data_IF_444350493509
#
_entry.id   IF_444350493509
#
_cell.length_a   1.000
_cell.length_b   1.000
_cell.length_c   1.000
_cell.angle_alpha   90.00
_cell.angle_beta   90.00
_cell.angle_gamma   90.00
#
_symmetry.space_group_name_H-M   'P 1'
#
loop_
_entity.id
_entity.type
_entity.pdbx_description
1 polymer ?
#
# COMPACT_ATOMS: atom_id res chain seq x y z
N UNK A 1 14.37 -73.79 -44.04
CA UNK A 1 15.58 -73.79 -43.19
C UNK A 1 15.12 -72.57 -42.21
N UNK A 2 15.29 -72.41 -40.89
CA UNK A 2 15.38 -71.50 -39.86
C UNK A 2 16.68 -70.89 -39.84
N UNK A 3 16.95 -69.39 -40.37
CA UNK A 3 18.09 -68.93 -40.01
C UNK A 3 17.79 -67.83 -38.62
N UNK A 4 18.78 -68.55 -37.30
CA UNK A 4 19.25 -67.75 -36.51
C UNK A 4 20.25 -66.80 -35.94
N UNK A 5 20.30 -66.01 -36.13
CA UNK A 5 21.57 -65.49 -35.79
C UNK A 5 22.28 -65.65 -34.15
N UNK A 6 23.43 -66.04 -34.80
CA UNK A 6 24.01 -66.32 -33.39
C UNK A 6 24.37 -65.59 -31.97
N UNK A 7 24.25 -64.45 -32.51
CA UNK A 7 23.45 -63.34 -31.56
C UNK A 7 22.51 -63.24 -30.39
N UNK A 8 21.34 -64.05 -31.68
CA UNK A 8 19.89 -64.35 -30.79
C UNK A 8 20.10 -65.60 -29.92
N UNK A 9 20.69 -66.45 -30.42
CA UNK A 9 21.56 -67.92 -29.58
C UNK A 9 22.33 -67.20 -28.70
N UNK A 10 23.20 -66.91 -28.47
CA UNK A 10 24.22 -66.16 -27.67
C UNK A 10 22.92 -65.39 -26.47
N UNK A 11 22.41 -64.51 -26.95
CA UNK A 11 21.36 -63.71 -25.75
C UNK A 11 20.20 -64.62 -25.09
N UNK A 12 19.73 -65.84 -25.76
CA UNK A 12 19.09 -66.59 -25.07
C UNK A 12 19.82 -67.59 -24.14
N UNK A 13 20.98 -68.37 -24.34
CA UNK A 13 21.84 -68.87 -23.33
C UNK A 13 22.41 -67.79 -22.08
N UNK A 14 22.57 -66.42 -22.53
CA UNK A 14 22.79 -65.79 -21.28
C UNK A 14 21.67 -65.22 -20.23
N UNK A 15 20.05 -65.08 -20.95
CA UNK A 15 19.25 -65.20 -20.26
C UNK A 15 18.56 -65.93 -19.27
N UNK A 16 19.06 -67.44 -19.95
CA UNK A 16 18.48 -68.87 -19.20
C UNK A 16 19.92 -69.58 -18.77
N UNK A 17 20.72 -68.82 -18.17
CA UNK A 17 21.85 -69.51 -17.67
C UNK A 17 21.72 -70.08 -16.69
N UNK A 18 20.90 -70.01 -15.97
CA UNK A 18 20.50 -71.41 -15.06
C UNK A 18 19.63 -72.84 -15.53
N UNK A 19 19.11 -72.28 -16.26
CA UNK A 19 18.12 -73.76 -17.13
C UNK A 19 19.04 -74.56 -18.13
N UNK A 20 19.93 -73.77 -18.35
CA UNK A 20 20.93 -74.60 -19.49
C UNK A 20 22.49 -74.72 -18.55
N UNK A 21 22.80 -74.74 -17.85
CA UNK A 21 23.86 -74.97 -16.89
C UNK A 21 24.67 -76.01 -17.13
N UNK A 22 24.02 -77.60 -16.90
CA UNK A 22 24.20 -78.65 -17.07
C UNK A 22 24.66 -79.31 -18.25
N UNK A 23 23.47 -78.42 -19.44
CA UNK A 23 23.38 -78.89 -20.87
C UNK A 23 24.14 -78.33 -21.92
N UNK A 24 24.74 -77.54 -21.37
CA UNK A 24 26.24 -76.81 -22.24
C UNK A 24 27.51 -76.88 -21.87
N UNK A 25 28.57 -77.27 -22.91
CA UNK A 25 29.60 -77.52 -22.65
C UNK A 25 30.74 -77.10 -23.62
N UNK A 26 32.05 -77.09 -23.24
CA UNK A 26 32.60 -76.63 -23.78
C UNK A 26 34.04 -77.53 -24.45
N UNK A 27 34.47 -77.35 -25.81
CA UNK A 27 35.85 -78.54 -26.35
C UNK A 27 37.05 -77.64 -26.04
N UNK A 28 37.96 -79.11 -26.25
CA UNK A 28 39.35 -78.22 -26.09
C UNK A 28 39.82 -76.92 -26.93
N UNK A 29 38.65 -76.73 -28.21
CA UNK A 29 38.57 -75.20 -28.81
C UNK A 29 38.05 -73.88 -28.39
N UNK A 30 37.19 -74.06 -27.27
CA UNK A 30 36.35 -73.15 -26.55
C UNK A 30 35.36 -73.02 -27.09
N UNK A 31 34.88 -73.83 -28.29
CA UNK A 31 33.33 -74.05 -28.87
C UNK A 31 32.26 -74.83 -28.22
N UNK A 32 31.15 -73.66 -27.53
CA UNK A 32 29.74 -74.77 -26.97
C UNK A 32 29.32 -75.17 -27.68
N UNK A 33 29.34 -76.92 -26.99
CA UNK A 33 28.71 -78.13 -27.21
C UNK A 33 27.28 -77.93 -26.40
N UNK A 34 26.23 -78.23 -27.27
CA UNK A 34 25.35 -78.39 -27.01
C UNK A 34 24.40 -79.80 -26.74
N UNK A 35 23.92 -80.25 -25.99
CA UNK A 35 23.35 -81.63 -25.73
C UNK A 35 21.31 -81.37 -25.92
N UNK A 36 21.33 -82.62 -26.24
CA UNK A 36 20.18 -82.48 -26.90
C UNK A 36 19.06 -81.27 -26.03
N UNK A 37 18.84 -81.56 -24.84
CA UNK A 37 18.32 -80.64 -24.40
C UNK A 37 18.29 -79.29 -24.34
N UNK A 38 19.52 -78.64 -24.32
CA UNK A 38 20.33 -77.56 -24.99
C UNK A 38 19.33 -77.18 -26.05
N UNK A 39 19.63 -78.14 -27.38
CA UNK A 39 19.22 -77.78 -28.63
C UNK A 39 17.99 -77.46 -28.70
N UNK A 40 17.11 -78.82 -27.74
CA UNK A 40 15.81 -78.42 -28.02
C UNK A 40 14.73 -77.46 -27.18
N UNK A 41 15.94 -76.95 -26.09
CA UNK A 41 15.57 -75.82 -25.24
C UNK A 41 15.26 -74.77 -25.95
N UNK A 42 16.76 -74.06 -27.42
CA UNK A 42 16.97 -72.81 -27.97
C UNK A 42 16.87 -72.99 -28.97
N UNK A 43 16.04 -73.95 -29.43
CA UNK A 43 15.11 -74.11 -30.86
C UNK A 43 14.15 -72.80 -31.10
N UNK A 44 13.77 -72.48 -31.77
CA UNK A 44 12.92 -71.10 -32.06
C UNK A 44 11.51 -71.43 -31.76
N UNK A 45 11.22 -71.19 -30.58
CA UNK A 45 9.57 -71.66 -30.64
C UNK A 45 9.10 -71.27 -31.64
N UNK A 46 8.14 -71.50 -32.44
CA UNK A 46 7.14 -70.72 -33.16
C UNK A 46 6.24 -70.15 -32.49
N UNK A 47 6.53 -69.24 -32.50
CA UNK A 47 5.33 -68.01 -31.78
C UNK A 47 4.02 -68.25 -32.90
N UNK A 48 3.10 -68.06 -32.15
CA UNK A 48 1.79 -68.51 -33.04
C UNK A 48 1.28 -67.33 -33.69
N UNK A 49 1.26 -66.88 -35.32
CA UNK A 49 0.78 -65.89 -36.13
C UNK A 49 -0.39 -65.08 -35.11
N UNK A 50 -0.91 -65.75 -34.02
CA UNK A 50 -1.91 -64.99 -33.15
C UNK A 50 -1.17 -64.37 -32.08
N UNK A 51 -0.03 -64.60 -31.42
CA UNK A 51 0.62 -63.96 -30.37
C UNK A 51 1.35 -63.06 -31.30
N UNK A 52 2.14 -62.53 -32.24
CA UNK A 52 2.66 -61.43 -32.70
C UNK A 52 1.61 -61.22 -33.64
N UNK A 53 0.70 -61.32 -34.11
CA UNK A 53 -0.66 -60.38 -34.32
C UNK A 53 -1.20 -59.62 -32.84
N UNK A 54 -1.09 -60.43 -31.82
CA UNK A 54 -1.74 -59.91 -30.59
C UNK A 54 -0.59 -58.46 -30.01
N UNK A 55 0.39 -58.64 -29.90
CA UNK A 55 1.69 -58.08 -29.92
C UNK A 55 1.69 -56.86 -30.86
N UNK A 56 1.24 -57.13 -31.69
CA UNK A 56 1.17 -55.42 -33.01
C UNK A 56 -0.07 -54.81 -32.64
N UNK A 57 -1.33 -55.13 -32.08
CA UNK A 57 -2.49 -54.76 -32.03
C UNK A 57 -1.70 -53.76 -30.17
N UNK A 58 -1.31 -54.58 -29.90
CA UNK A 58 -1.20 -53.94 -28.49
C UNK A 58 0.02 -52.35 -28.37
N UNK A 59 0.65 -52.72 -29.49
CA UNK A 59 1.35 -52.00 -29.42
C UNK A 59 0.93 -50.78 -30.52
N UNK A 60 0.33 -50.88 -31.27
CA UNK A 60 -0.78 -50.08 -32.09
C UNK A 60 -1.56 -49.41 -30.75
N UNK A 61 -2.71 -50.11 -29.78
CA UNK A 61 -3.35 -49.17 -28.79
C UNK A 61 -2.64 -48.58 -28.42
N UNK A 62 -0.89 -48.33 -27.46
CA UNK A 62 -0.01 -48.27 -26.66
C UNK A 62 0.56 -46.80 -27.72
N UNK A 63 0.46 -46.75 -29.04
CA UNK A 63 1.09 -46.20 -29.50
C UNK A 63 -0.32 -44.13 -30.08
N UNK A 64 -1.25 -45.03 -30.07
CA UNK A 64 -2.34 -44.04 -30.15
C UNK A 64 -2.75 -43.44 -28.36
N UNK A 65 -2.35 -44.14 -27.72
CA UNK A 65 -2.49 -43.33 -25.86
C UNK A 65 -1.13 -43.12 -25.61
N UNK A 66 -0.15 -42.78 -26.49
CA UNK A 66 1.17 -42.00 -26.68
C UNK A 66 0.38 -40.80 -27.32
N UNK A 67 -0.09 -40.83 -28.37
CA UNK A 67 -0.49 -39.57 -28.67
C UNK A 67 -1.25 -38.84 -28.43
N UNK A 68 -2.23 -38.89 -27.71
CA UNK A 68 -3.49 -38.51 -27.02
C UNK A 68 -2.63 -37.98 -25.73
N UNK A 69 -1.80 -38.20 -24.99
CA UNK A 69 -0.86 -38.26 -23.97
C UNK A 69 -0.11 -36.54 -24.25
N UNK A 70 0.50 -37.00 -25.21
CA UNK A 70 1.64 -35.89 -25.94
C UNK A 70 0.50 -34.57 -26.16
N UNK A 71 -0.40 -35.06 -26.67
CA UNK A 71 -1.38 -33.53 -27.47
C UNK A 71 -1.97 -33.11 -25.56
N UNK A 72 -2.90 -33.89 -24.90
CA UNK A 72 -3.06 -33.72 -24.00
C UNK A 72 -1.81 -32.75 -22.79
N UNK A 73 -0.96 -33.31 -22.94
CA UNK A 73 0.41 -32.33 -22.31
C UNK A 73 0.96 -30.93 -23.05
N UNK A 74 0.78 -30.90 -24.07
CA UNK A 74 0.57 -29.47 -24.63
C UNK A 74 -0.10 -28.66 -24.87
N UNK A 75 -1.57 -29.00 -24.15
CA UNK A 75 -2.71 -28.46 -23.69
C UNK A 75 -2.50 -27.67 -22.48
N UNK A 76 -2.28 -28.74 -21.58
CA UNK A 76 -1.69 -28.40 -20.14
C UNK A 76 -0.58 -27.64 -20.05
N UNK A 77 0.62 -27.67 -20.99
CA UNK A 77 1.80 -26.89 -20.91
C UNK A 77 0.67 -25.29 -21.34
N UNK A 78 0.63 -25.32 -22.47
CA UNK A 78 -0.43 -23.71 -22.90
C UNK A 78 -0.73 -23.30 -21.81
N UNK A 79 -1.88 -24.15 -20.83
CA UNK A 79 -2.90 -23.43 -19.56
C UNK A 79 -1.56 -23.42 -18.61
N UNK A 80 -0.96 -23.80 -18.39
CA UNK A 80 0.52 -23.05 -17.57
C UNK A 80 0.87 -22.04 -17.82
N UNK A 81 1.14 -21.86 -19.02
CA UNK A 81 1.71 -20.17 -19.08
C UNK A 81 0.88 -19.65 -19.38
N UNK A 82 -0.59 -19.59 -19.62
CA UNK A 82 -1.34 -18.60 -19.58
C UNK A 82 -1.92 -18.42 -18.25
N UNK A 83 -1.17 -19.46 -17.41
CA UNK A 83 -1.56 -18.94 -15.87
C UNK A 83 -0.92 -18.24 -15.09
N UNK A 84 0.68 -18.78 -15.64
CA UNK A 84 2.10 -17.67 -15.12
C UNK A 84 2.08 -16.23 -15.76
N UNK A 85 1.58 -15.94 -16.87
CA UNK A 85 1.35 -14.67 -17.48
C UNK A 85 0.58 -13.85 -16.80
N UNK A 86 -1.21 -14.65 -16.49
CA UNK A 86 -1.87 -13.93 -15.44
C UNK A 86 -1.51 -13.89 -14.00
N UNK A 87 -0.93 -14.70 -13.45
CA UNK A 87 -0.71 -14.24 -12.27
C UNK A 87 0.82 -13.38 -11.85
N UNK A 88 1.30 -13.16 -13.08
CA UNK A 88 2.71 -12.11 -12.71
C UNK A 88 1.50 -10.48 -13.09
N UNK A 89 0.75 -10.60 -13.88
CA UNK A 89 -0.22 -9.22 -13.94
C UNK A 89 -0.80 -8.55 -12.64
N UNK A 90 -1.40 -10.30 -12.26
CA UNK A 90 -2.11 -9.88 -10.66
C UNK A 90 -0.97 -9.41 -9.66
N UNK A 91 0.28 -10.23 -9.59
CA UNK A 91 1.64 -9.41 -8.85
C UNK A 91 1.80 -7.83 -9.27
N UNK A 92 1.76 -7.58 -9.86
CA UNK A 92 2.07 -6.50 -10.44
C UNK A 92 1.31 -5.08 -9.62
N UNK A 93 0.08 -5.52 -10.46
CA UNK A 93 -1.51 -5.21 -9.62
C UNK A 93 -1.35 -4.55 -8.63
N UNK A 94 -1.44 -5.87 -7.95
CA UNK A 94 -1.32 -5.92 -6.04
C UNK A 94 0.00 -5.17 -5.54
N UNK A 95 0.91 -5.07 -6.06
CA UNK A 95 2.31 -4.34 -5.65
C UNK A 95 1.84 -2.51 -5.67
N UNK A 96 1.13 -2.47 -7.45
CA UNK A 96 0.84 -1.17 -7.46
C UNK A 96 -0.51 -0.69 -6.13
N UNK A 97 -1.25 -1.16 -6.23
CA UNK A 97 -2.71 -1.22 -4.83
C UNK A 97 -2.15 -0.88 -3.55
N UNK A 98 -0.96 -1.80 -3.26
CA UNK A 98 -0.18 -1.28 -1.96
C UNK A 98 0.62 -0.27 -1.97
N UNK A 99 1.51 0.38 -3.03
CA UNK A 99 1.86 1.48 -3.35
C UNK A 99 0.88 2.31 -2.98
N UNK A 100 -0.23 2.44 -3.86
CA UNK A 100 -1.13 3.52 -3.27
C UNK A 100 -1.82 3.49 -2.32
N UNK A 101 -2.31 2.33 -1.47
CA UNK A 101 -2.50 2.62 -0.43
C UNK A 101 -1.73 3.47 0.84
N UNK A 102 -0.64 2.70 0.85
CA UNK A 102 0.89 3.93 1.85
C UNK A 102 0.40 5.01 1.56
N UNK A 103 0.42 5.78 0.19
CA UNK A 103 0.71 7.41 -0.10
C UNK A 103 -0.90 7.83 0.60
N UNK A 104 -1.84 7.32 0.08
CA UNK A 104 -3.25 7.46 0.84
C UNK A 104 -3.11 7.40 2.33
N UNK A 105 -2.51 6.40 2.83
CA UNK A 105 -2.19 6.67 4.44
C UNK A 105 -1.44 7.45 5.03
N UNK A 106 -0.24 8.05 4.50
CA UNK A 106 0.68 9.11 4.56
C UNK A 106 -0.61 10.62 4.24
N UNK A 107 -1.21 10.81 3.24
CA UNK A 107 -2.00 11.92 2.80
C UNK A 107 -2.86 11.93 4.08
N UNK A 108 -3.39 11.22 4.46
CA UNK A 108 -4.62 11.02 5.41
C UNK A 108 -3.86 11.91 6.69
N UNK A 109 -2.73 11.31 7.01
CA UNK A 109 -2.17 11.59 8.32
C UNK A 109 -1.48 12.95 8.07
N UNK A 110 -1.02 13.34 6.49
CA UNK A 110 -0.93 14.59 6.73
C UNK A 110 -2.25 15.87 7.04
N UNK A 111 -3.38 15.47 6.04
CA UNK A 111 -4.34 16.03 6.56
C UNK A 111 -4.67 16.41 8.01
N UNK A 112 -4.52 15.38 8.54
CA UNK A 112 -5.04 15.17 10.40
C UNK A 112 -4.34 16.15 10.94
N UNK A 113 -3.18 16.16 10.89
CA UNK A 113 -1.59 17.61 11.03
C UNK A 113 -2.29 18.78 10.67
N UNK A 114 -2.77 19.07 9.68
CA UNK A 114 -2.64 20.31 8.93
C UNK A 114 -3.68 21.02 9.49
N UNK A 115 -5.38 20.12 9.75
CA UNK A 115 -6.41 20.48 10.43
C UNK A 115 -5.86 21.00 11.52
N UNK A 116 -5.09 19.95 12.72
CA UNK A 116 -5.27 20.36 14.19
C UNK A 116 -4.34 21.23 13.95
N UNK A 117 -3.21 21.89 13.61
CA UNK A 117 -2.44 23.14 13.44
C UNK A 117 -3.31 24.10 12.82
N UNK A 118 -4.50 24.46 12.61
CA UNK A 118 -5.51 25.26 11.79
C UNK A 118 -6.12 25.18 12.73
N UNK A 119 -6.90 24.37 13.29
CA UNK A 119 -7.51 24.37 14.70
C UNK A 119 -7.32 25.15 15.52
N UNK A 120 -6.08 24.86 16.27
CA UNK A 120 -5.08 25.38 17.34
C UNK A 120 -5.25 27.38 16.64
N UNK A 121 -4.46 27.20 15.33
CA UNK A 121 -4.45 28.98 14.67
C UNK A 121 -5.54 29.62 15.21
N UNK A 122 -7.09 29.16 14.88
CA UNK A 122 -8.22 29.09 15.39
C UNK A 122 -8.25 29.78 16.50
N UNK A 123 -8.37 28.73 17.47
CA UNK A 123 -8.36 29.27 18.30
C UNK A 123 -7.59 30.33 19.45
N UNK A 124 -6.67 30.48 18.82
CA UNK A 124 -5.25 31.51 19.47
C UNK A 124 -5.66 33.11 18.89
N UNK A 125 -6.27 32.99 17.19
CA UNK A 125 -7.12 34.19 16.71
C UNK A 125 -7.92 34.52 17.60
N UNK A 126 -9.11 33.25 17.86
CA UNK A 126 -10.38 33.97 18.96
C UNK A 126 -9.88 34.52 20.31
N UNK A 127 -8.98 33.64 20.84
CA UNK A 127 -8.69 34.36 22.47
C UNK A 127 -8.19 35.82 21.99
N UNK A 128 -7.32 36.08 20.98
CA UNK A 128 -6.85 37.55 20.73
C UNK A 128 -7.89 38.45 20.49
N UNK A 129 -8.70 38.05 20.25
CA UNK A 129 -10.20 38.74 19.77
C UNK A 129 -10.78 39.19 20.79
N UNK A 130 -11.07 38.15 21.99
CA UNK A 130 -12.05 38.32 22.59
C UNK A 130 -10.90 38.69 23.70
N UNK A 131 -9.25 39.10 23.76
CA UNK A 131 -8.58 40.31 24.02
C UNK A 131 -8.93 41.61 24.06
N UNK A 132 -8.92 41.91 22.25
CA UNK A 132 -9.21 43.02 22.33
C UNK A 132 -10.46 43.37 22.26
N UNK A 133 -11.57 42.56 21.97
CA UNK A 133 -13.08 43.28 22.31
C UNK A 133 -12.88 43.88 23.38
N UNK A 134 -12.08 43.07 24.95
CA UNK A 134 -12.46 43.26 26.07
C UNK A 134 -11.83 44.58 26.38
N UNK A 135 -10.40 45.22 25.94
CA UNK A 135 -9.59 46.53 25.76
C UNK A 135 -10.22 47.52 25.22
N UNK A 136 -11.25 47.07 24.44
CA UNK A 136 -12.02 48.26 23.39
C UNK A 136 -13.23 48.65 24.59
N UNK A 137 -13.77 47.61 24.84
CA UNK A 137 -14.50 48.19 26.34
C UNK A 137 -14.13 49.00 27.14
N UNK A 138 -13.09 48.79 27.76
CA UNK A 138 -12.59 49.10 28.73
C UNK A 138 -12.38 50.43 28.05
N UNK A 139 -11.66 50.85 27.05
CA UNK A 139 -11.29 52.34 26.54
C UNK A 139 -12.09 53.24 26.34
N UNK A 140 -13.31 52.68 25.63
CA UNK A 140 -14.85 53.06 25.73
C UNK A 140 -15.03 53.80 27.30
N UNK A 141 -14.90 53.10 28.23
CA UNK A 141 -15.82 53.24 29.82
C UNK A 141 -14.64 54.69 29.79
N UNK A 142 -13.39 54.49 29.86
CA UNK A 142 -12.49 56.09 29.87
C UNK A 142 -12.87 56.95 29.70
N UNK A 143 -12.75 56.99 28.02
CA UNK A 143 -13.38 58.01 27.34
C UNK A 143 -14.91 58.57 27.85
N UNK A 144 -15.83 57.39 28.83
CA UNK A 144 -17.00 58.17 29.14
C UNK A 144 -17.00 58.85 30.47
N UNK A 145 -15.80 58.07 30.94
CA UNK A 145 -15.26 58.84 32.12
C UNK A 145 -14.82 60.36 32.10
N UNK A 146 -13.80 60.41 31.17
CA UNK A 146 -13.05 61.67 30.82
C UNK A 146 -14.02 62.26 30.40
N UNK A 147 -15.04 62.13 29.28
CA UNK A 147 -15.96 63.59 28.91
C UNK A 147 -16.85 63.90 30.36
N UNK A 148 -16.94 62.86 31.18
CA UNK A 148 -18.15 63.66 32.32
C UNK A 148 -16.81 64.23 32.87
N UNK A 149 -15.88 64.26 33.13
CA UNK A 149 -14.65 65.19 34.21
C UNK A 149 -14.65 66.29 33.29
N UNK A 150 -14.65 66.25 31.71
CA UNK A 150 -14.38 67.51 31.07
C UNK A 150 -15.68 68.68 31.16
N UNK A 151 -16.82 67.54 30.99
CA UNK A 151 -18.20 68.86 31.19
C UNK A 151 -18.22 69.34 32.63
N UNK A 152 -17.73 68.46 33.49
CA UNK A 152 -17.65 69.04 35.06
C UNK A 152 -16.98 70.19 35.06
N UNK A 153 -15.47 70.08 34.43
CA UNK A 153 -14.77 71.02 34.61
C UNK A 153 -15.39 72.42 33.85
N UNK A 154 -15.74 72.23 32.84
CA UNK A 154 -16.67 73.28 31.99
C UNK A 154 -17.56 74.26 32.94
N UNK A 155 -18.18 73.54 33.50
CA UNK A 155 -19.27 73.74 33.97
C UNK A 155 -18.74 74.66 35.53
N UNK A 156 -17.24 73.99 35.99
CA UNK A 156 -16.56 74.82 36.91
C UNK A 156 -16.08 75.84 36.40
N UNK A 157 -15.10 76.49 35.30
CA UNK A 157 -14.97 77.13 34.60
C UNK A 157 -15.68 78.26 34.77
N UNK A 158 -17.25 78.31 33.84
CA UNK A 158 -18.52 79.11 33.97
C UNK A 158 -18.17 79.43 35.16
N UNK A 159 -18.79 79.09 35.94
CA UNK A 159 -19.09 79.32 37.45
C UNK A 159 -18.10 80.49 38.05
N UNK A 160 -16.62 79.68 37.96
CA UNK A 160 -15.49 80.75 38.47
C UNK A 160 -15.61 82.11 37.66
N UNK A 161 -15.62 82.22 36.00
CA UNK A 161 -16.07 83.19 35.28
C UNK A 161 -16.96 84.16 36.01
N UNK A 162 -18.52 83.69 36.31
CA UNK A 162 -18.87 84.50 36.59
C UNK A 162 -19.08 85.50 38.32
N UNK A 163 -18.23 84.65 39.27
CA UNK A 163 -17.85 84.96 40.07
C UNK A 163 -17.04 86.17 40.23
N UNK A 164 -15.52 85.93 39.25
CA UNK A 164 -15.02 87.15 38.62
C UNK A 164 -15.68 88.14 37.88
N UNK A 165 -16.39 87.75 37.32
CA UNK A 165 -17.29 89.09 37.02
C UNK A 165 -17.94 90.05 37.67
N UNK A 166 -18.85 89.08 38.97
CA UNK A 166 -19.49 89.99 40.39
C UNK A 166 -18.80 90.58 41.17
N UNK A 167 -17.80 89.84 41.55
CA UNK A 167 -16.17 90.81 42.25
C UNK A 167 -15.80 91.77 41.60
N UNK A 168 -15.75 92.01 40.40
CA UNK A 168 -15.15 93.26 39.70
C UNK A 168 -16.29 94.24 39.39
N UNK A 169 -17.40 93.76 39.80
CA UNK A 169 -18.81 94.99 39.62
C UNK A 169 -18.76 95.08 40.91
N UNK A 170 -18.73 94.66 41.52
CA UNK A 170 -18.27 94.75 43.49
C UNK A 170 -17.19 96.21 43.74
N UNK A 171 -16.35 95.72 43.18
CA UNK A 171 -14.95 96.39 43.48
C UNK A 171 -15.46 97.79 42.32
N UNK A 172 -15.73 97.64 41.33
CA UNK A 172 -16.23 99.10 40.93
C UNK A 172 -16.72 99.98 41.69
N UNK A 173 -17.97 99.44 42.20
CA UNK A 173 -18.84 99.66 43.22
C UNK A 173 -18.63 100.41 44.47
N UNK A 174 -17.41 99.66 44.79
CA UNK A 174 -17.11 100.07 45.99
C UNK A 174 -15.66 101.27 45.96
N UNK A 175 -15.27 101.08 45.25
CA UNK A 175 -14.33 102.54 44.46
C UNK A 175 -15.50 103.81 43.90
N UNK A 176 -16.57 103.30 43.27
CA UNK A 176 -17.22 104.51 43.67
C UNK A 176 -17.59 105.48 44.80
N UNK A 177 -18.50 104.68 45.90
CA UNK A 177 -18.52 104.53 47.21
C UNK A 177 -17.55 105.54 48.02
N UNK A 178 -16.71 104.80 47.93
CA UNK A 178 -15.30 105.59 48.43
C UNK A 178 -14.70 106.91 48.14
N UNK A 179 -14.77 107.22 46.59
CA UNK A 179 -14.66 108.16 45.69
C UNK A 179 -16.38 109.35 45.99
N UNK A 180 -16.91 109.72 46.75
CA UNK A 180 -18.32 110.10 46.84
C UNK A 180 -18.13 110.77 48.35
N UNK A 181 -17.64 109.99 49.34
CA UNK A 181 -16.77 110.67 50.55
C UNK A 181 -15.95 111.39 50.42
N UNK A 182 -15.25 112.08 49.59
CA UNK A 182 -14.02 112.53 49.43
C UNK A 182 -14.56 114.43 48.99
N UNK A 183 -15.87 114.77 48.61
CA UNK A 183 -16.14 115.64 47.39
C UNK A 183 -17.17 116.70 48.86
N UNK A 184 -16.99 116.92 50.31
CA UNK A 184 -17.82 117.93 51.01
C UNK A 184 -16.93 118.89 51.68
N UNK A 185 -16.84 119.84 51.20
CA UNK A 185 -17.14 121.09 51.54
C UNK A 185 -15.44 122.27 51.60
N UNK A 186 -15.33 122.90 50.34
CA UNK A 186 -14.98 124.21 51.42
C UNK A 186 -16.07 125.49 50.30
#
# INVERSE_FOLDING_TARGET
MYHISHQAVYATIRRHEKELKNHISKNNNGVKILDDNAVNFLKPKKISTEMYNSACEENNKLQIQNILLVSDNENLQKHISAIESQMQKEKTASESFRSDSNMYFHLSQEKDKRISELENRISDITALVDEKNSRISDLEREIASLKVLCDSQKSEITALKDKCSELKEALAAAKVSKGIFGLGKR
#
